data_IF_036076866736
#
_entry.id   IF_036076866736
#
_cell.length_a   1.000
_cell.length_b   1.000
_cell.length_c   1.000
_cell.angle_alpha   90.00
_cell.angle_beta   90.00
_cell.angle_gamma   90.00
#
_symmetry.space_group_name_H-M   'P 1'
#
loop_
_entity.id
_entity.type
_entity.pdbx_description
1 polymer ?
#
# COMPACT_ATOMS: atom_id res chain seq x y z
N UNK A 1 -13.91 10.59 -12.83
CA UNK A 1 -15.71 10.29 -12.58
C UNK A 1 -15.58 9.15 -11.65
N UNK A 2 -16.42 8.83 -11.04
CA UNK A 2 -17.02 8.13 -10.45
C UNK A 2 -17.69 7.21 -11.16
N UNK A 3 -17.13 5.74 -10.68
CA UNK A 3 -17.28 4.89 -11.72
C UNK A 3 -15.95 3.94 -12.43
N UNK A 4 -15.33 4.96 -12.84
CA UNK A 4 -14.37 4.43 -13.80
C UNK A 4 -13.24 3.21 -13.05
N UNK A 5 -12.83 2.53 -13.63
CA UNK A 5 -12.18 1.80 -13.18
C UNK A 5 -10.52 1.92 -12.44
N UNK A 6 -10.67 1.17 -11.46
CA UNK A 6 -9.55 1.45 -10.94
C UNK A 6 -8.45 0.97 -10.69
N UNK A 7 -7.07 0.22 -10.61
CA UNK A 7 -5.82 -0.57 -9.91
C UNK A 7 -5.47 0.00 -8.55
N UNK A 8 -5.46 -0.73 -7.65
CA UNK A 8 -4.80 -0.54 -6.34
C UNK A 8 -3.71 -1.31 -6.46
N UNK A 9 -2.52 -1.09 -5.88
CA UNK A 9 -1.76 -2.21 -5.54
C UNK A 9 -1.48 -1.67 -3.64
N UNK A 10 -0.99 -3.09 -3.32
CA UNK A 10 -0.69 -3.46 -1.88
C UNK A 10 0.64 -4.05 -1.96
N UNK A 11 1.23 -2.79 -1.00
CA UNK A 11 3.06 -3.28 -1.32
C UNK A 11 3.20 -2.92 0.06
N UNK A 12 3.94 -3.71 0.20
CA UNK A 12 4.66 -3.84 1.90
C UNK A 12 5.92 -4.79 2.23
N UNK A 13 6.19 -5.03 3.05
CA UNK A 13 7.57 -5.91 3.78
C UNK A 13 6.65 -7.61 3.76
N UNK A 14 7.65 -8.06 3.74
CA UNK A 14 7.14 -9.77 4.53
C UNK A 14 6.68 -9.77 5.71
N UNK A 15 5.77 -10.55 6.16
CA UNK A 15 5.30 -10.11 7.58
C UNK A 15 4.30 -9.48 7.81
N UNK A 16 4.20 -8.07 7.31
CA UNK A 16 3.93 -7.23 7.73
C UNK A 16 2.00 -6.92 8.19
N UNK A 17 1.40 -8.16 7.50
CA UNK A 17 -0.22 -8.18 7.51
C UNK A 17 -0.96 -8.19 6.41
N UNK A 18 0.25 -7.76 5.03
CA UNK A 18 -0.31 -7.86 4.27
C UNK A 18 -1.32 -8.52 3.38
N UNK A 19 -0.91 -9.94 3.60
CA UNK A 19 -2.25 -11.24 2.97
C UNK A 19 -3.20 -11.18 3.60
N UNK A 20 -3.01 -10.47 4.75
CA UNK A 20 -4.00 -10.47 5.94
C UNK A 20 -5.03 -9.41 5.44
N UNK A 21 -4.77 -8.50 5.20
CA UNK A 21 -4.98 -7.27 4.66
C UNK A 21 -6.03 -7.39 3.25
N UNK A 22 -5.54 -7.89 2.07
CA UNK A 22 -5.65 -8.12 1.01
C UNK A 22 -6.99 -9.23 0.67
N UNK A 23 -6.59 -10.34 1.82
CA UNK A 23 -8.07 -11.30 2.24
C UNK A 23 -9.29 -10.58 2.29
N UNK A 24 -9.08 -9.56 3.54
CA UNK A 24 -10.01 -9.14 3.95
C UNK A 24 -10.98 -7.84 3.10
N UNK A 25 -10.17 -7.39 2.31
CA UNK A 25 -10.28 -6.52 0.92
C UNK A 25 -10.94 -7.00 0.02
N UNK A 26 -10.22 -8.16 -0.35
CA UNK A 26 -11.11 -9.05 -1.66
C UNK A 26 -12.34 -9.75 -1.42
N UNK A 27 -13.57 -10.00 -3.00
CA UNK A 27 -14.03 -10.66 -2.97
C UNK A 27 -12.91 -11.72 -3.11
N UNK A 28 -14.28 -13.18 -3.18
CA UNK A 28 -14.02 -14.51 -3.32
C UNK A 28 -12.75 -14.64 -4.89
N UNK A 29 -12.89 -14.03 -5.68
CA UNK A 29 -13.08 -13.79 -6.98
C UNK A 29 -11.01 -13.77 -7.64
N UNK A 30 -10.66 -14.07 -6.19
CA UNK A 30 -8.81 -13.99 -6.28
C UNK A 30 -8.34 -15.16 -8.03
N UNK A 31 -7.44 -14.20 -8.15
CA UNK A 31 -6.77 -14.97 -9.67
C UNK A 31 -5.37 -14.76 -9.68
N UNK A 32 -4.99 -14.90 -10.82
CA UNK A 32 -3.23 -14.68 -11.05
C UNK A 32 -3.52 -13.97 -12.02
N UNK A 33 -2.83 -12.70 -12.08
CA UNK A 33 -2.86 -12.07 -13.59
C UNK A 33 -1.50 -11.78 -13.97
N UNK A 34 -0.93 -11.70 -15.77
CA UNK A 34 0.07 -11.36 -16.01
C UNK A 34 0.21 -9.50 -15.57
N UNK A 35 0.78 -9.26 -16.49
CA UNK A 35 1.15 -7.93 -16.63
C UNK A 35 1.91 -7.25 -17.66
N UNK A 36 2.10 -6.61 -18.81
CA UNK A 36 2.77 -6.40 -19.58
C UNK A 36 4.38 -5.88 -18.65
N UNK A 37 5.69 -6.42 -19.15
CA UNK A 37 6.56 -6.25 -18.95
C UNK A 37 7.17 -6.34 -17.81
N UNK A 38 6.23 -7.59 -16.94
CA UNK A 38 6.47 -7.84 -15.63
C UNK A 38 6.98 -9.25 -15.54
N UNK A 39 7.28 -9.91 -15.34
CA UNK A 39 8.23 -11.39 -14.97
C UNK A 39 7.55 -12.30 -14.59
N UNK A 40 6.57 -12.03 -13.37
CA UNK A 40 5.82 -12.43 -12.24
C UNK A 40 4.02 -12.12 -12.32
N UNK A 41 3.26 -13.17 -12.34
CA UNK A 41 2.02 -12.88 -12.21
C UNK A 41 2.05 -12.55 -10.94
N UNK A 42 0.89 -11.78 -10.51
CA UNK A 42 0.58 -11.19 -9.27
C UNK A 42 -1.13 -11.84 -9.54
N UNK A 43 -1.27 -11.52 -7.78
CA UNK A 43 -3.01 -12.19 -7.42
C UNK A 43 -3.47 -10.99 -7.08
N UNK A 44 -5.07 -10.68 -8.21
CA UNK A 44 -5.83 -9.97 -8.23
C UNK A 44 -6.77 -10.40 -7.46
N UNK A 45 -8.29 -9.87 -7.16
CA UNK A 45 -9.01 -9.34 -6.93
C UNK A 45 -9.86 -8.00 -7.15
N UNK A 46 -11.56 -8.23 -7.18
CA UNK A 46 -12.25 -6.83 -6.96
C UNK A 46 -12.34 -6.73 -5.42
N UNK A 47 -12.25 -5.60 -4.84
CA UNK A 47 -12.48 -4.92 -3.98
C UNK A 47 -13.81 -5.20 -3.46
N UNK A 48 -13.90 -5.88 -1.96
CA UNK A 48 -15.39 -5.74 -1.46
C UNK A 48 -15.90 -4.73 -1.39
N UNK A 49 -17.23 -4.03 -1.65
CA UNK A 49 -18.17 -3.39 -1.93
C UNK A 49 -17.69 -1.83 -2.78
N UNK A 50 -16.60 -2.54 -3.67
CA UNK A 50 -16.43 -1.23 -4.49
C UNK A 50 -15.70 -2.46 -6.19
N UNK A 51 -16.95 -2.49 -6.75
CA UNK A 51 -16.21 -3.54 -7.61
C UNK A 51 -15.81 -2.58 -8.89
N UNK A 52 -15.62 -1.65 -8.74
CA UNK A 52 -15.21 -0.78 -10.10
C UNK A 52 -13.35 -1.08 -9.57
N UNK A 53 -13.10 -1.19 -8.47
CA UNK A 53 -11.76 -1.28 -7.98
C UNK A 53 -10.95 -2.93 -8.19
N UNK A 54 -10.23 -2.94 -8.50
CA UNK A 54 -9.20 -4.49 -8.72
C UNK A 54 -7.84 -3.62 -7.74
N UNK A 55 -7.63 -4.72 -6.48
CA UNK A 55 -6.59 -4.80 -5.98
C UNK A 55 -5.51 -5.75 -6.49
N UNK A 56 -4.54 -5.27 -6.74
CA UNK A 56 -3.47 -6.07 -7.29
C UNK A 56 -2.38 -6.51 -5.93
N UNK A 57 -2.10 -8.00 -5.29
CA UNK A 57 -1.16 -8.31 -4.00
C UNK A 57 0.19 -8.16 -5.02
N UNK A 58 1.02 -7.44 -4.13
CA UNK A 58 2.63 -7.21 -4.82
C UNK A 58 3.18 -8.40 -3.47
N UNK A 59 4.55 -8.90 -4.02
CA UNK A 59 5.50 -9.89 -3.36
C UNK A 59 6.14 -8.91 -2.22
N UNK A 60 6.23 -9.59 -0.62
CA UNK A 60 6.54 -8.96 -0.09
C UNK A 60 7.73 -8.34 -0.30
N UNK A 61 8.45 -7.38 -0.19
CA UNK A 61 9.53 -6.13 -0.46
C UNK A 61 10.15 -5.70 0.08
N UNK A 62 11.53 -5.44 0.39
CA UNK A 62 11.85 -4.17 1.69
C UNK A 62 12.50 -3.23 0.73
N UNK A 63 12.58 -3.13 -0.24
CA UNK A 63 13.37 -2.65 -1.38
C UNK A 63 12.45 -2.27 -2.81
N UNK A 64 12.95 -1.67 -3.68
CA UNK A 64 12.68 -1.53 -4.79
C UNK A 64 13.67 -1.51 -5.73
N UNK A 65 14.79 -2.49 -5.48
CA UNK A 65 16.20 -2.38 -6.25
C UNK A 65 16.05 -3.36 -7.26
N UNK A 66 17.40 -4.01 -7.90
CA UNK A 66 17.31 -4.63 -8.72
C UNK A 66 18.12 -6.46 -8.79
N UNK A 67 18.00 -6.53 -6.97
CA UNK A 67 19.01 -7.53 -6.19
C UNK A 67 17.98 -9.00 -6.42
N UNK A 68 16.47 -8.63 -6.35
CA UNK A 68 15.81 -10.12 -6.13
C UNK A 68 14.81 -9.97 -7.19
N UNK A 69 14.30 -11.09 -8.03
CA UNK A 69 12.95 -11.23 -8.99
C UNK A 69 11.64 -10.27 -8.31
N UNK A 70 11.41 -10.39 -7.49
CA UNK A 70 10.47 -9.97 -6.62
C UNK A 70 10.76 -8.27 -6.97
N UNK A 71 11.61 -7.91 -6.33
CA UNK A 71 11.84 -6.09 -6.37
C UNK A 71 11.74 -5.67 -7.49
N UNK A 72 12.23 -6.52 -8.63
CA UNK A 72 12.60 -6.14 -9.59
C UNK A 72 11.00 -6.05 -10.59
N UNK A 73 10.04 -7.22 -9.83
CA UNK A 73 8.85 -7.08 -10.95
C UNK A 73 7.67 -6.30 -10.01
N UNK A 74 8.32 -5.67 -8.63
CA UNK A 74 7.69 -4.61 -8.18
C UNK A 74 7.16 -3.42 -8.70
N UNK A 75 9.18 -3.06 -9.04
CA UNK A 75 8.86 -1.87 -9.66
C UNK A 75 8.53 -1.70 -11.02
N UNK A 76 8.69 -2.89 -12.21
CA UNK A 76 8.73 -2.93 -13.02
C UNK A 76 6.89 -2.38 -13.04
N UNK A 77 5.82 -3.58 -12.13
CA UNK A 77 4.52 -3.22 -12.26
C UNK A 77 4.08 -1.68 -11.84
N UNK A 78 4.89 -1.58 -11.06
CA UNK A 78 4.65 0.21 -10.91
C UNK A 78 4.85 0.89 -11.91
N UNK A 79 5.74 0.94 -12.86
CA UNK A 79 6.28 1.93 -13.76
C UNK A 79 5.61 1.31 -14.83
N UNK A 80 5.42 0.25 -15.21
CA UNK A 80 4.64 -0.19 -16.45
C UNK A 80 3.24 -0.22 -16.60
N UNK A 81 2.35 -0.74 -15.21
CA UNK A 81 0.85 -0.73 -15.06
C UNK A 81 0.71 0.74 -14.54
N UNK A 82 1.07 1.18 -14.00
CA UNK A 82 0.80 2.71 -13.40
C UNK A 82 -0.61 2.59 -12.67
N UNK A 83 -0.73 1.58 -12.03
CA UNK A 83 -1.85 1.73 -10.30
C UNK A 83 -2.02 3.23 -10.16
N UNK A 84 -3.35 3.32 -10.15
CA UNK A 84 -4.19 4.49 -9.73
C UNK A 84 -3.91 5.01 -8.15
N UNK A 85 -3.50 3.78 -7.29
CA UNK A 85 -3.16 4.39 -6.21
C UNK A 85 -2.21 3.25 -5.67
N UNK A 86 -1.44 3.46 -4.49
CA UNK A 86 -0.45 2.30 -3.68
C UNK A 86 -1.25 2.53 -2.68
N UNK A 87 -1.25 1.74 -1.65
CA UNK A 87 -1.59 1.30 -0.47
C UNK A 87 -0.25 0.51 0.15
N UNK A 88 0.74 1.44 0.72
CA UNK A 88 1.81 0.56 1.57
C UNK A 88 1.66 0.51 2.85
N UNK A 89 1.29 -0.95 3.15
CA UNK A 89 1.09 -1.72 4.53
C UNK A 89 2.55 -1.44 5.62
N UNK A 90 2.48 -1.39 6.37
CA UNK A 90 3.12 -0.86 7.64
C UNK A 90 3.08 -1.33 8.69
N UNK A 91 4.34 -2.25 9.25
CA UNK A 91 3.91 -2.72 10.65
C UNK A 91 4.35 -1.62 11.69
N UNK A 92 3.25 -1.36 12.31
CA UNK A 92 3.54 -0.14 13.67
C UNK A 92 4.49 -0.69 14.42
N UNK A 93 4.89 -1.87 14.85
CA UNK A 93 5.62 -2.64 15.72
C UNK A 93 7.18 -2.51 15.31
N UNK A 94 7.35 -2.04 13.77
CA UNK A 94 8.76 -2.13 13.77
C UNK A 94 8.79 -1.46 11.94
N UNK A 95 8.70 0.20 12.53
CA UNK A 95 8.28 0.87 12.23
C UNK A 95 9.54 1.42 11.04
N UNK A 96 10.49 1.77 11.31
CA UNK A 96 11.94 1.76 10.83
C UNK A 96 12.47 0.27 9.80
N UNK A 97 12.02 -0.30 9.97
CA UNK A 97 12.23 -1.79 9.19
C UNK A 97 11.72 -0.88 7.78
N UNK A 98 10.42 -0.94 7.82
CA UNK A 98 9.76 -0.59 6.79
C UNK A 98 9.49 1.13 6.09
N UNK A 99 10.88 1.61 6.42
CA UNK A 99 10.78 3.15 6.57
C UNK A 99 11.74 2.98 4.95
N UNK A 100 12.68 2.58 4.74
CA UNK A 100 13.55 2.43 3.46
C UNK A 100 12.40 2.45 2.23
N UNK A 101 11.11 0.98 2.49
CA UNK A 101 10.78 0.56 0.97
C UNK A 101 9.64 1.74 0.53
N UNK A 102 8.96 2.68 2.35
CA UNK A 102 8.25 3.97 1.93
C UNK A 102 8.57 5.02 1.59
N UNK A 103 10.03 5.30 1.38
CA UNK A 103 10.80 6.75 1.08
C UNK A 103 10.96 6.07 -0.48
N UNK A 104 11.12 5.14 -1.07
CA UNK A 104 11.49 4.55 -2.46
C UNK A 104 9.98 4.82 -2.84
N UNK A 105 8.76 4.55 -2.59
CA UNK A 105 7.53 4.47 -3.11
C UNK A 105 7.44 6.00 -3.38
N UNK A 106 7.68 6.97 -2.21
CA UNK A 106 6.82 7.78 -2.23
C UNK A 106 8.37 8.62 -3.52
N UNK A 107 8.95 8.50 -3.77
CA UNK A 107 10.05 9.12 -5.08
C UNK A 107 9.36 8.91 -6.34
N UNK A 108 8.48 7.92 -6.35
CA UNK A 108 8.16 7.02 -7.21
C UNK A 108 6.46 8.20 -7.77
N UNK A 109 6.13 9.43 -6.79
CA UNK A 109 5.23 9.97 -7.49
C UNK A 109 3.71 9.41 -7.93
N UNK A 110 3.40 8.00 -7.18
CA UNK A 110 2.17 7.88 -7.63
C UNK A 110 1.23 7.83 -6.19
N UNK A 111 0.05 8.42 -6.21
CA UNK A 111 -0.81 8.28 -5.69
C UNK A 111 -0.68 7.66 -4.12
N UNK A 112 -0.56 7.56 -3.15
CA UNK A 112 -0.15 6.51 -2.17
C UNK A 112 -1.23 6.81 -1.05
N UNK A 113 -1.54 5.69 0.06
CA UNK A 113 -1.79 6.21 1.34
C UNK A 113 -1.13 4.97 2.20
N UNK A 114 -0.85 5.34 3.48
CA UNK A 114 -0.25 4.24 4.24
C UNK A 114 -1.25 3.24 5.01
N UNK A 115 -1.08 2.30 5.08
CA UNK A 115 -1.70 1.36 6.19
C UNK A 115 -1.06 1.43 7.38
N UNK A 116 -1.14 1.45 8.56
CA UNK A 116 -0.05 1.48 9.88
C UNK A 116 -0.83 0.18 10.51
N UNK A 117 -0.22 -0.71 10.14
CA UNK A 117 -1.12 -2.23 10.58
C UNK A 117 -0.59 -2.48 12.25
N UNK A 118 -1.02 -3.04 12.61
CA UNK A 118 -1.15 -3.30 14.11
C UNK A 118 -0.31 -2.79 15.43
N UNK A 119 -1.49 -1.93 15.15
CA UNK A 119 -1.90 -1.04 15.98
C UNK A 119 -2.25 -1.14 17.48
N UNK A 120 -2.92 -2.52 17.78
CA UNK A 120 -3.35 -2.52 18.81
C UNK A 120 -2.24 -3.71 19.78
N UNK A 121 -1.13 -4.41 19.04
CA UNK A 121 0.29 -4.41 19.47
C UNK A 121 1.09 -2.96 20.31
N UNK A 122 0.82 -2.37 19.21
CA UNK A 122 1.67 -0.79 19.90
C UNK A 122 1.16 -0.66 21.13
N UNK A 123 -0.23 -0.49 21.14
CA UNK A 123 -0.99 -0.38 22.34
C UNK A 123 -0.65 -1.05 23.55
N UNK A 124 -0.95 -2.36 23.66
CA UNK A 124 -0.49 -3.22 24.35
C UNK A 124 0.57 -3.11 24.69
N UNK A 125 1.35 -2.89 24.27
CA UNK A 125 3.09 -2.57 24.49
C UNK A 125 3.77 -1.17 25.04
N UNK A 126 2.53 -0.74 25.48
CA UNK A 126 2.21 1.14 25.68
C UNK A 126 3.32 2.26 25.21
N UNK A 127 3.11 1.46 23.92
CA UNK A 127 3.50 2.23 22.60
C UNK A 127 2.82 3.14 22.04
N UNK A 128 2.86 4.35 21.33
CA UNK A 128 2.24 5.23 20.61
C UNK A 128 3.15 5.76 19.69
N UNK A 129 2.27 6.38 18.29
CA UNK A 129 2.36 6.77 16.97
C UNK A 129 1.40 8.14 17.08
N UNK A 130 1.82 9.07 16.87
CA UNK A 130 1.88 10.30 15.96
C UNK A 130 1.31 9.85 15.12
N UNK A 131 0.23 10.00 14.39
CA UNK A 131 -0.25 9.57 12.75
C UNK A 131 -0.16 11.19 12.13
N UNK A 132 -0.85 12.17 12.96
CA UNK A 132 -0.57 13.43 12.17
C UNK A 132 0.69 13.84 12.12
N UNK A 133 1.59 14.04 12.66
CA UNK A 133 3.14 13.82 12.24
C UNK A 133 3.44 13.12 11.34
N UNK A 134 3.18 11.44 11.55
CA UNK A 134 3.86 10.79 10.15
C UNK A 134 3.06 11.63 8.73
N UNK A 135 1.91 11.60 9.00
CA UNK A 135 1.13 12.25 7.42
C UNK A 135 1.88 13.60 7.03
N UNK A 136 2.42 14.67 7.88
CA UNK A 136 3.21 15.68 7.88
C UNK A 136 4.26 15.49 7.39
N UNK A 137 4.95 14.30 7.61
CA UNK A 137 6.63 14.04 7.62
C UNK A 137 6.67 13.69 5.98
N UNK A 138 5.34 12.42 5.88
CA UNK A 138 5.31 11.58 4.91
C UNK A 138 4.59 12.47 3.22
N UNK A 139 4.02 13.19 3.75
CA UNK A 139 2.98 14.39 2.81
C UNK A 139 2.02 12.91 2.22
N UNK A 140 1.57 12.21 2.69
CA UNK A 140 0.31 10.66 2.55
C UNK A 140 -0.36 10.56 3.81
N UNK A 141 -2.06 10.24 3.14
CA UNK A 141 -2.55 9.85 4.05
C UNK A 141 -2.13 8.86 4.77
N UNK A 142 -2.25 9.15 6.39
CA UNK A 142 -1.73 7.34 7.36
C UNK A 142 -2.98 7.20 7.76
N UNK A 143 -3.27 6.11 7.41
CA UNK A 143 -4.54 5.34 8.45
C UNK A 143 -4.16 4.26 9.29
N UNK A 144 -4.38 4.26 10.45
CA UNK A 144 -4.18 3.29 11.08
C UNK A 144 -5.12 2.23 11.47
N UNK A 145 -4.82 0.76 11.36
CA UNK A 145 -5.53 -0.39 11.20
C UNK A 145 -5.75 -1.24 12.31
N UNK A 146 -5.92 -2.37 12.27
CA UNK A 146 -5.59 -4.05 12.49
C UNK A 146 -6.23 -5.02 11.24
N UNK A 147 -5.21 -5.03 10.64
CA UNK A 147 -5.84 -5.89 9.15
C UNK A 147 -6.63 -7.64 10.31
N UNK A 148 -5.82 -7.89 11.19
CA UNK A 148 -6.35 -9.39 12.18
C UNK A 148 -8.06 -8.85 12.42
N UNK A 149 -8.28 -7.73 12.90
CA UNK A 149 -9.42 -7.62 13.38
C UNK A 149 -10.63 -6.97 12.21
N UNK A 150 -10.24 -6.49 11.47
CA UNK A 150 -10.72 -5.76 10.25
C UNK A 150 -11.13 -4.19 10.32
N UNK A 151 -10.37 -4.04 11.72
CA UNK A 151 -10.85 -2.32 11.64
C UNK A 151 -9.89 -1.67 10.89
N UNK A 152 -10.75 -0.13 10.78
CA UNK A 152 -9.72 0.77 10.23
C UNK A 152 -9.85 0.74 8.39
N UNK A 153 -10.22 -0.78 7.80
CA UNK A 153 -10.70 -1.07 6.56
C UNK A 153 -11.37 -0.23 5.55
N UNK A 154 -12.38 0.01 5.84
CA UNK A 154 -13.62 1.00 5.18
C UNK A 154 -12.71 2.83 5.45
N UNK A 155 -12.08 2.96 5.85
CA UNK A 155 -11.26 4.04 6.07
C UNK A 155 -10.18 4.16 5.19
N UNK A 156 -9.47 2.93 5.28
CA UNK A 156 -8.57 2.76 4.36
C UNK A 156 -9.39 2.99 2.89
N UNK A 157 -10.26 2.29 2.39
CA UNK A 157 -10.34 2.06 1.00
C UNK A 157 -11.56 3.40 0.71
N UNK A 158 -11.74 4.14 1.70
CA UNK A 158 -12.17 5.69 1.53
C UNK A 158 -11.13 6.55 0.87
N UNK A 159 -10.04 6.24 1.43
CA UNK A 159 -8.83 7.77 1.50
C UNK A 159 -7.76 7.29 0.20
N UNK A 160 -7.72 5.74 -0.02
CA UNK A 160 -7.15 4.93 -1.29
C UNK A 160 -7.79 5.21 -2.54
N UNK A 161 -9.13 5.50 -2.82
CA UNK A 161 -10.05 5.83 -3.69
C UNK A 161 -9.85 7.25 -3.64
N UNK A 162 -10.29 7.73 -2.81
CA UNK A 162 -10.02 9.76 -3.00
C UNK A 162 -8.64 10.08 -3.73
N UNK A 163 -7.59 9.59 -3.36
CA UNK A 163 -6.25 9.73 -3.60
C UNK A 163 -6.20 9.05 -4.86
N UNK A 164 -7.03 8.56 -5.58
CA UNK A 164 -6.57 7.65 -6.73
C UNK A 164 -7.57 8.23 -7.58
N UNK A 165 -8.78 9.06 -7.61
CA UNK A 165 -10.19 9.51 -8.65
C UNK A 165 -9.27 10.85 -8.80
N UNK A 166 -8.59 11.70 -7.76
CA UNK A 166 -7.86 12.88 -7.65
C UNK A 166 -6.90 13.02 -8.08
N UNK A 167 -6.19 11.72 -8.39
CA UNK A 167 -4.33 12.16 -8.84
C UNK A 167 -3.64 12.49 -7.72
N UNK A 168 -3.82 12.82 -6.42
CA UNK A 168 -2.69 13.15 -5.15
C UNK A 168 -2.12 12.47 -5.09
N UNK A 169 -0.56 12.70 -5.76
CA UNK A 169 0.45 12.53 -5.57
C UNK A 169 0.77 12.58 -4.00
N UNK A 170 1.83 12.31 -3.36
CA UNK A 170 2.79 12.48 -2.15
C UNK A 170 3.19 13.92 -2.22
N UNK A 171 3.03 14.73 -0.85
CA UNK A 171 3.32 16.07 -1.26
C UNK A 171 4.73 16.24 -0.15
N UNK A 172 5.61 14.97 -0.22
CA UNK A 172 6.52 15.05 1.09
C UNK A 172 7.69 15.83 0.51
N UNK A 173 8.49 16.95 0.75
CA UNK A 173 9.60 17.35 0.19
C UNK A 173 10.95 16.33 -0.38
N UNK A 174 10.69 15.61 -0.78
CA UNK A 174 11.66 14.40 -0.44
C UNK A 174 12.97 15.22 -1.20
N UNK A 175 13.22 16.30 -1.11
CA UNK A 175 14.33 16.87 -2.11
C UNK A 175 15.40 17.07 -0.93
N UNK A 176 16.21 16.15 -0.56
CA UNK A 176 17.60 16.84 -0.26
C UNK A 176 17.79 17.16 1.36
N UNK A 177 16.61 17.44 2.10
CA UNK A 177 16.71 17.89 3.67
C UNK A 177 16.74 16.46 4.78
N UNK A 178 16.96 15.47 4.62
CA UNK A 178 17.08 14.15 5.25
C UNK A 178 18.88 13.78 5.17
#
# INVERSE_FOLDING_TARGET
>A
PEGDPLTIAIIGNSNCGKTTLFNHLSTASQHQESFSGVDIDFKCANAKGYSEVKLVDLPGVYALTHFTKEETATRDFILNAKPECIINIIDASNFQRNFYLTTQLLSMEVPMVIALNMMDEVRKNNGSIDINLVESLLGVPVIPISAINSQGLEELMEHAIFVARHNLKPRSKTNAEW
#
